data_IF_524442731420
#
_entry.id   IF_524442731420
#
_cell.length_a   1.000
_cell.length_b   1.000
_cell.length_c   1.000
_cell.angle_alpha   90.00
_cell.angle_beta   90.00
_cell.angle_gamma   90.00
#
_symmetry.space_group_name_H-M   'P 1'
#
loop_
_entity.id
_entity.type
_entity.pdbx_description
1 polymer ?
#
# COMPACT_ATOMS: atom_id res chain seq x y z
N UNK A 1 30.56 -9.24 -1.81
CA UNK A 1 29.34 -9.16 -0.52
C UNK A 1 28.45 -9.78 -0.92
N UNK A 2 28.06 -11.00 -0.15
CA UNK A 2 26.95 -11.80 0.22
C UNK A 2 25.75 -10.83 0.36
N UNK A 3 25.04 -10.28 0.49
CA UNK A 3 23.83 -9.72 0.45
C UNK A 3 22.88 -10.93 1.12
N UNK A 4 23.13 -11.06 2.38
CA UNK A 4 22.04 -11.83 3.66
C UNK A 4 20.71 -11.33 3.90
N UNK A 5 20.31 -12.88 3.01
CA UNK A 5 18.91 -13.10 2.81
C UNK A 5 17.76 -12.52 4.24
N UNK A 6 17.50 -11.46 4.22
CA UNK A 6 16.75 -11.15 5.27
C UNK A 6 15.82 -12.12 6.02
N UNK A 7 16.38 -13.21 7.08
CA UNK A 7 15.29 -14.30 7.47
C UNK A 7 13.65 -13.68 7.94
N UNK A 8 12.89 -14.61 7.18
CA UNK A 8 11.68 -14.39 7.53
C UNK A 8 11.32 -13.82 9.28
N UNK A 9 10.53 -12.75 9.84
CA UNK A 9 10.40 -12.59 11.20
C UNK A 9 9.26 -13.20 11.46
N UNK A 10 8.48 -13.27 10.57
CA UNK A 10 6.71 -12.89 11.08
C UNK A 10 5.95 -14.03 10.22
N UNK A 11 5.14 -14.76 11.56
CA UNK A 11 3.98 -15.31 10.76
C UNK A 11 2.94 -14.94 10.13
N UNK A 12 2.30 -13.81 10.78
CA UNK A 12 1.29 -13.33 10.35
C UNK A 12 1.57 -11.26 10.57
N UNK A 13 1.10 -10.66 9.51
CA UNK A 13 1.18 -9.17 9.62
C UNK A 13 -0.50 -8.87 9.20
N UNK A 14 -0.88 -7.79 9.94
CA UNK A 14 -2.05 -7.01 9.79
C UNK A 14 -2.06 -5.57 9.72
N UNK A 15 -2.49 -5.37 8.91
CA UNK A 15 -2.57 -3.19 8.90
C UNK A 15 -4.20 -3.17 8.16
N UNK A 16 -4.25 -1.68 8.99
CA UNK A 16 -5.15 -0.66 7.98
C UNK A 16 -4.57 0.70 7.98
N UNK A 17 -4.33 0.20 6.68
CA UNK A 17 -3.64 1.36 6.35
C UNK A 17 -4.11 2.53 5.53
N UNK A 18 -3.39 4.10 5.32
CA UNK A 18 -4.40 5.04 5.24
C UNK A 18 -5.14 4.83 4.20
N UNK A 19 -6.36 5.21 3.89
CA UNK A 19 -6.76 4.70 2.44
C UNK A 19 -7.04 6.98 2.18
N UNK A 20 -6.22 7.44 1.88
CA UNK A 20 -6.46 8.77 1.87
C UNK A 20 -7.62 9.93 2.03
N UNK A 21 -7.89 9.52 3.31
CA UNK A 21 -9.73 10.29 3.94
C UNK A 21 -9.30 10.80 4.56
N UNK A 22 -8.72 10.39 5.99
CA UNK A 22 -8.47 11.88 6.78
C UNK A 22 -6.96 12.15 6.92
N UNK A 23 -5.89 11.67 5.96
CA UNK A 23 -3.93 11.62 6.34
C UNK A 23 -3.72 11.96 4.73
N UNK A 24 -3.22 12.85 4.29
CA UNK A 24 -2.60 13.01 2.95
C UNK A 24 -1.81 12.02 2.65
N UNK A 25 -1.48 11.02 1.97
CA UNK A 25 -0.38 9.90 1.37
C UNK A 25 0.68 10.80 0.97
N UNK A 26 1.67 11.11 2.22
CA UNK A 26 2.70 11.69 2.15
C UNK A 26 3.95 11.12 2.21
N UNK A 27 5.32 11.24 1.21
CA UNK A 27 6.09 10.33 1.26
C UNK A 27 7.69 11.59 1.59
N UNK A 28 8.24 11.57 2.66
CA UNK A 28 9.40 12.45 2.56
C UNK A 28 10.37 12.27 1.46
N UNK A 29 10.48 13.31 0.57
CA UNK A 29 11.30 13.69 -0.59
C UNK A 29 12.82 14.01 0.07
N UNK A 30 13.00 13.44 -0.94
CA UNK A 30 14.48 13.58 -0.66
C UNK A 30 15.52 13.94 -1.58
N UNK A 31 15.01 15.57 -2.20
CA UNK A 31 15.81 16.28 -2.93
C UNK A 31 16.80 17.18 -2.37
N UNK A 32 18.39 16.61 -3.06
CA UNK A 32 19.73 17.39 -3.00
C UNK A 32 19.66 18.62 -2.34
N UNK A 33 20.36 19.56 -1.35
CA UNK A 33 19.99 20.63 -0.03
C UNK A 33 20.12 21.76 -1.00
N UNK A 34 19.10 22.58 -1.20
CA UNK A 34 19.58 23.27 -1.95
C UNK A 34 20.75 24.84 -0.63
N UNK A 35 21.41 25.63 -1.88
CA UNK A 35 22.37 25.95 -1.03
C UNK A 35 21.86 26.82 0.41
N UNK A 36 22.47 26.87 1.68
CA UNK A 36 22.29 27.29 3.36
C UNK A 36 22.30 28.97 3.01
N UNK A 37 21.07 29.48 3.01
CA UNK A 37 20.74 30.63 3.54
C UNK A 37 20.74 30.81 4.68
N UNK A 38 22.23 31.17 5.50
CA UNK A 38 22.55 31.73 6.97
C UNK A 38 21.85 32.87 7.44
N UNK A 39 20.16 32.44 8.15
CA UNK A 39 19.57 33.26 9.12
C UNK A 39 18.66 32.61 9.48
N UNK A 40 18.15 32.58 10.43
CA UNK A 40 16.82 32.02 10.98
C UNK A 40 16.22 31.05 11.01
N UNK A 41 16.29 30.63 12.46
CA UNK A 41 16.16 28.99 13.56
C UNK A 41 15.01 28.54 12.63
N UNK A 42 14.45 28.28 11.38
CA UNK A 42 13.84 27.76 10.60
C UNK A 42 13.90 26.36 10.92
N UNK A 43 13.12 25.18 11.59
CA UNK A 43 12.97 23.77 11.65
C UNK A 43 12.44 23.56 9.68
N UNK A 44 13.14 23.29 8.99
CA UNK A 44 12.56 23.10 7.59
C UNK A 44 12.09 21.32 7.76
N UNK A 45 10.86 21.15 8.16
CA UNK A 45 10.61 19.88 7.57
C UNK A 45 10.58 19.53 6.47
N UNK A 46 11.22 18.47 5.82
CA UNK A 46 10.96 18.28 4.41
C UNK A 46 9.88 17.79 3.29
N UNK A 47 9.63 18.19 2.31
CA UNK A 47 8.86 18.71 1.40
C UNK A 47 8.46 17.15 1.41
N UNK A 48 6.81 17.38 1.39
CA UNK A 48 5.27 16.20 1.49
C UNK A 48 5.32 15.76 0.29
N UNK A 49 5.95 14.63 -1.20
CA UNK A 49 5.63 14.58 -1.97
C UNK A 49 4.87 13.50 -1.58
N UNK A 50 3.89 13.89 -3.00
CA UNK A 50 2.85 13.39 -3.26
C UNK A 50 2.94 11.71 -3.34
N UNK A 51 2.66 10.52 -2.28
CA UNK A 51 2.47 9.47 -2.05
C UNK A 51 1.47 8.63 -2.80
N UNK A 52 1.44 7.71 -4.58
CA UNK A 52 0.33 6.97 -4.55
C UNK A 52 -0.54 6.23 -3.67
N UNK A 53 -1.27 6.09 -3.30
CA UNK A 53 -2.13 5.18 -2.47
C UNK A 53 -2.05 3.98 -2.95
N UNK A 54 -2.00 3.82 -4.03
CA UNK A 54 -1.84 2.01 -4.64
C UNK A 54 0.10 1.78 -4.44
N UNK A 55 0.97 2.51 -3.89
CA UNK A 55 1.87 2.19 -4.01
C UNK A 55 2.22 2.42 -2.31
N UNK A 56 1.62 2.56 -1.55
CA UNK A 56 1.36 2.27 -0.35
C UNK A 56 0.65 0.51 0.20
N UNK A 57 -0.02 0.00 -1.03
CA UNK A 57 -0.27 -1.02 -1.04
C UNK A 57 0.43 -2.40 -1.83
N UNK A 58 1.15 -1.46 -3.11
CA UNK A 58 2.20 -2.56 -3.24
C UNK A 58 3.49 -2.67 -2.25
N UNK A 59 3.84 -1.63 -1.60
CA UNK A 59 4.78 -1.68 -0.65
C UNK A 59 4.36 -2.73 0.57
N UNK A 60 2.86 -2.43 1.20
CA UNK A 60 2.86 -3.78 2.25
C UNK A 60 2.91 -4.91 1.41
N UNK A 61 2.50 -5.32 0.41
CA UNK A 61 2.63 -6.67 -0.24
C UNK A 61 4.18 -7.01 -0.34
N UNK A 62 5.50 -6.31 -0.76
CA UNK A 62 6.43 -6.39 -0.78
C UNK A 62 6.82 -6.42 0.46
N UNK A 63 6.60 -5.99 1.53
CA UNK A 63 7.12 -5.87 2.52
C UNK A 63 6.60 -7.00 3.44
N UNK A 64 5.34 -7.51 2.89
CA UNK A 64 4.98 -8.91 3.46
C UNK A 64 5.80 -9.89 2.74
N UNK A 65 5.99 -10.48 1.14
CA UNK A 65 7.16 -11.01 0.83
C UNK A 65 8.30 -11.06 1.26
N UNK A 66 8.94 -10.01 1.64
CA UNK A 66 10.07 -10.15 2.23
C UNK A 66 10.46 -10.50 3.80
N UNK A 67 9.33 -10.23 4.51
CA UNK A 67 9.28 -10.34 6.39
C UNK A 67 8.40 -11.36 6.62
N UNK A 68 7.52 -12.25 5.79
CA UNK A 68 6.74 -13.09 6.62
C UNK A 68 7.13 -14.52 6.08
N UNK A 69 7.80 -15.86 6.70
CA UNK A 69 8.08 -16.76 6.62
C UNK A 69 7.14 -18.01 5.67
N UNK A 70 7.75 -18.72 4.89
CA UNK A 70 6.62 -19.37 4.13
C UNK A 70 5.57 -19.80 4.36
N UNK A 71 4.84 -19.79 3.74
CA UNK A 71 2.98 -19.99 4.81
C UNK A 71 2.17 -18.96 5.81
N UNK A 72 3.04 -17.78 5.97
CA UNK A 72 2.76 -16.61 6.82
C UNK A 72 2.08 -16.06 5.67
N UNK A 73 1.09 -15.28 6.34
CA UNK A 73 0.02 -14.28 5.96
C UNK A 73 0.11 -12.75 6.24
N UNK A 74 -0.38 -12.17 5.17
CA UNK A 74 -0.54 -10.65 5.67
C UNK A 74 -2.30 -9.93 5.31
N UNK A 75 -2.75 -9.53 5.86
CA UNK A 75 -4.48 -9.29 5.94
C UNK A 75 -4.31 -7.71 6.27
N UNK A 76 -4.78 -6.98 5.19
CA UNK A 76 -5.25 -5.83 5.15
C UNK A 76 -5.85 -5.37 4.38
N UNK A 77 -7.06 -3.58 4.85
CA UNK A 77 -8.18 -3.18 4.12
C UNK A 77 -7.59 -2.57 3.03
N UNK A 78 -8.17 -2.97 2.06
CA UNK A 78 -8.05 -2.02 0.71
C UNK A 78 -9.74 -1.86 0.54
N UNK A 79 -9.20 -0.50 -0.01
CA UNK A 79 -10.27 0.43 -0.19
C UNK A 79 -10.64 0.41 -2.01
N UNK A 80 -12.28 0.37 -1.65
CA UNK A 80 -12.78 -0.07 -3.53
C UNK A 80 -13.87 1.18 -3.65
N UNK A 81 -14.00 1.53 -4.96
CA UNK A 81 -14.62 2.32 -5.79
C UNK A 81 -15.49 1.05 -6.45
N UNK A 82 -17.15 1.22 -6.36
CA UNK A 82 -17.83 -0.10 -6.90
C UNK A 82 -17.79 -0.07 -8.35
N UNK A 83 -17.89 0.86 -8.63
CA UNK A 83 -18.21 1.62 -9.96
C UNK A 83 -17.17 0.55 -11.16
N UNK A 84 -15.39 0.84 -10.68
CA UNK A 84 -14.27 0.64 -11.08
C UNK A 84 -13.74 -0.42 -10.98
N UNK A 85 -13.99 -1.59 -9.57
CA UNK A 85 -13.95 -2.15 -9.31
C UNK A 85 -13.63 -3.65 -10.10
N UNK A 86 -12.33 -4.09 -10.16
CA UNK A 86 -11.90 -5.31 -10.74
C UNK A 86 -11.27 -6.04 -10.17
N UNK A 87 -10.59 -7.17 -10.37
CA UNK A 87 -9.61 -8.16 -9.89
C UNK A 87 -8.25 -7.81 -10.15
N UNK A 88 -8.16 -7.26 -11.23
CA UNK A 88 -6.39 -6.63 -11.77
C UNK A 88 -6.67 -5.07 -11.24
N UNK A 89 -7.45 -4.63 -10.08
CA UNK A 89 -7.08 -3.59 -9.12
C UNK A 89 -6.35 -4.00 -8.33
N UNK A 90 -6.54 -5.45 -7.34
CA UNK A 90 -6.15 -5.99 -6.77
C UNK A 90 -4.67 -5.82 -6.78
N UNK A 91 -3.57 -5.48 -5.34
CA UNK A 91 -2.07 -6.05 -5.52
C UNK A 91 -1.88 -7.40 -5.79
N UNK A 92 -0.87 -7.51 -6.60
CA UNK A 92 0.10 -8.64 -6.72
C UNK A 92 1.14 -8.82 -6.88
N UNK A 93 2.05 -9.97 -6.10
CA UNK A 93 3.35 -10.36 -6.05
C UNK A 93 3.28 -12.09 -6.30
N UNK A 94 4.28 -11.95 -7.62
CA UNK A 94 4.66 -13.86 -7.49
C UNK A 94 5.00 -14.28 -6.37
N UNK A 95 5.28 -13.88 -5.51
CA UNK A 95 5.41 -15.14 -4.10
C UNK A 95 4.02 -14.81 -3.06
N UNK A 96 3.03 -13.96 -3.54
CA UNK A 96 2.26 -13.92 -2.45
C UNK A 96 0.92 -14.24 -3.01
N UNK A 97 0.10 -15.29 -2.49
CA UNK A 97 -1.23 -16.03 -3.05
C UNK A 97 -2.53 -15.41 -2.16
N UNK A 98 -3.05 -14.95 -2.97
CA UNK A 98 -4.36 -13.90 -2.46
C UNK A 98 -5.71 -15.61 -2.30
N UNK A 99 -5.78 -15.05 -0.86
CA UNK A 99 -6.67 -16.75 -0.19
C UNK A 99 -8.12 -16.10 0.36
N UNK A 100 -8.05 -14.46 0.68
CA UNK A 100 -9.21 -14.26 0.52
C UNK A 100 -9.75 -13.31 0.82
N UNK A 101 -10.43 -12.70 0.28
CA UNK A 101 -10.81 -11.18 -0.64
C UNK A 101 -12.69 -11.19 0.14
N UNK A 102 -12.68 -10.42 0.84
CA UNK A 102 -14.01 -10.02 2.00
C UNK A 102 -14.01 -8.73 1.57
N UNK A 103 -15.79 -8.00 1.27
CA UNK A 103 -16.16 -7.08 1.06
C UNK A 103 -16.86 -6.51 2.43
N UNK A 104 -16.62 -5.28 2.64
CA UNK A 104 -17.16 -4.74 4.01
C UNK A 104 -18.17 -3.06 3.12
N UNK A 105 -19.49 -3.18 2.64
CA UNK A 105 -19.83 -2.04 2.27
C UNK A 105 -19.72 -0.89 2.89
N UNK A 106 -19.58 0.73 2.56
CA UNK A 106 -19.59 1.45 3.41
C UNK A 106 -20.80 2.83 3.02
N UNK A 107 -20.62 2.75 1.60
CA UNK A 107 -21.33 3.29 1.18
C UNK A 107 -22.31 3.07 -0.01
N UNK A 108 -23.40 3.57 -0.97
CA UNK A 108 -23.54 2.89 -2.29
C UNK A 108 -22.65 3.19 -3.44
N UNK A 109 -21.55 3.89 -3.32
CA UNK A 109 -20.29 3.67 -4.54
C UNK A 109 -19.33 3.32 -4.09
N UNK A 110 -18.90 3.37 -2.58
CA UNK A 110 -17.96 2.44 -2.01
C UNK A 110 -17.61 1.70 -0.87
N UNK A 111 -16.96 0.30 -1.24
CA UNK A 111 -17.04 -0.68 0.07
C UNK A 111 -15.19 -0.57 0.50
N UNK A 112 -14.91 -1.19 1.12
CA UNK A 112 -13.27 -1.53 1.40
C UNK A 112 -13.82 -3.39 1.48
N UNK A 113 -12.45 -3.68 1.21
CA UNK A 113 -12.01 -5.33 0.86
C UNK A 113 -10.89 -5.53 2.46
N UNK A 114 -11.50 -6.68 2.97
CA UNK A 114 -10.38 -7.01 3.75
C UNK A 114 -9.49 -8.69 2.97
N UNK A 115 -8.25 -7.76 2.48
CA UNK A 115 -7.74 -9.41 1.55
C UNK A 115 -6.64 -9.72 2.24
N UNK A 116 -6.81 -11.15 2.06
CA UNK A 116 -5.50 -11.78 3.06
C UNK A 116 -4.87 -12.84 1.42
N UNK A 117 -3.71 -12.52 1.80
CA UNK A 117 -2.12 -13.11 1.10
C UNK A 117 -1.59 -13.95 2.38
N UNK A 118 -1.20 -15.51 1.43
CA UNK A 118 -0.26 -16.31 2.29
C UNK A 118 0.85 -15.76 1.29
N UNK A 119 2.25 -16.10 1.61
CA UNK A 119 3.52 -16.30 1.07
C UNK A 119 3.66 -17.71 0.83
N UNK A 120 4.19 -17.98 -0.48
CA UNK A 120 4.03 -19.59 -0.94
C UNK A 120 5.46 -20.28 -0.96
N UNK A 121 6.18 -18.64 -1.74
CA UNK A 121 7.80 -19.10 -1.32
C UNK A 121 9.00 -17.88 -1.01
N UNK A 122 9.78 -18.04 -1.08
CA UNK A 122 10.95 -16.51 -1.63
C UNK A 122 10.54 -16.17 -2.19
N UNK A 123 10.48 -14.56 -2.45
CA UNK A 123 10.67 -13.51 -3.73
C UNK A 123 11.89 -13.38 -4.61
N UNK A 124 11.73 -13.30 -5.67
CA UNK A 124 13.42 -13.31 -6.65
C UNK A 124 13.11 -11.51 -6.37
N UNK A 125 15.09 -11.40 -6.86
CA UNK A 125 15.47 -10.24 -6.56
C UNK A 125 14.77 -8.84 -7.65
N UNK A 126 14.05 -9.75 -8.57
CA UNK A 126 13.00 -8.97 -9.38
C UNK A 126 11.90 -8.73 -9.13
N UNK A 127 11.27 -9.46 -8.44
CA UNK A 127 9.63 -9.19 -8.09
C UNK A 127 9.29 -8.33 -7.40
N UNK A 128 8.10 -7.71 -7.84
CA UNK A 128 7.67 -6.49 -7.03
C UNK A 128 6.59 -6.88 -6.93
N UNK A 129 5.60 -5.66 -6.43
CA UNK A 129 3.92 -6.12 -6.33
C UNK A 129 3.26 -5.10 -7.39
N UNK A 130 2.40 -5.43 -8.18
CA UNK A 130 1.67 -4.91 -9.35
C UNK A 130 0.74 -4.53 -8.83
N UNK A 131 -0.08 -3.66 -9.93
CA UNK A 131 -1.99 -3.48 -9.92
C UNK A 131 -1.79 -3.22 -10.84
N UNK A 132 -2.64 -3.88 -11.93
CA UNK A 132 -2.35 -4.39 -13.06
C UNK A 132 -3.36 -3.08 -14.03
N UNK A 133 -4.71 -2.36 -13.16
CA UNK A 133 -5.42 -1.73 -13.61
C UNK A 133 -5.55 -0.72 -12.63
N UNK A 134 -5.59 0.73 -12.12
CA UNK A 134 -6.03 1.61 -10.93
C UNK A 134 -7.21 1.58 -10.62
N UNK A 135 -7.90 1.59 -9.61
CA UNK A 135 -8.75 1.29 -9.01
C UNK A 135 -9.51 1.88 -7.67
N UNK A 136 -8.28 2.95 -7.23
CA UNK A 136 -8.12 3.47 -6.31
C UNK A 136 -8.11 5.13 -6.10
N UNK A 137 -7.83 5.31 -7.47
CA UNK A 137 -8.02 6.65 -7.64
C UNK A 137 -8.95 7.78 -7.37
N UNK A 138 -8.91 8.67 -6.96
CA UNK A 138 -10.22 9.51 -6.43
C UNK A 138 -10.77 8.79 -5.28
N UNK A 139 -10.20 7.50 -4.27
CA UNK A 139 -11.09 7.18 -3.64
C UNK A 139 -12.01 7.90 -2.49
N UNK A 140 -10.92 9.03 -1.91
CA UNK A 140 -12.45 10.14 -1.06
C UNK A 140 -12.35 10.58 -1.56
N UNK A 141 -12.83 11.50 -3.30
CA UNK A 141 -13.83 12.01 -3.95
C UNK A 141 -15.04 11.02 -3.77
N UNK A 142 -15.18 9.89 -4.25
CA UNK A 142 -16.01 8.59 -4.19
C UNK A 142 -16.85 9.25 -2.67
N UNK A 143 -15.87 8.58 -1.61
CA UNK A 143 -16.62 8.44 -0.29
C UNK A 143 -17.48 9.50 -0.15
N UNK A 144 -17.16 10.89 -0.28
CA UNK A 144 -17.45 12.06 0.49
C UNK A 144 -18.01 12.72 -1.10
N UNK A 145 -18.63 12.02 -1.75
CA UNK A 145 -19.58 12.44 -2.82
C UNK A 145 -21.24 12.47 -2.27
N UNK A 146 -21.56 13.40 -2.76
CA UNK A 146 -23.01 13.47 -1.82
C UNK A 146 -24.17 12.92 -2.43
N UNK A 147 -24.61 12.19 -1.85
CA UNK A 147 -26.35 11.66 -1.89
C UNK A 147 -27.00 11.87 -2.94
N UNK A 148 -26.96 12.16 -4.06
CA UNK A 148 -27.72 12.32 -4.95
C UNK A 148 -28.93 10.97 -4.55
#
# INVERSE_FOLDING_TARGET
MEFGGKNPQFDVIVADPPYGVREKARKIGNKEKPPKIEDVDYIRYPEKEEYNLENTYCDLLDLAANMCIIGGRVSFWYPVILADYCEENLPKHPAMRLIFNCEQGLTRKSSRRLLTYRKIREPQIDEETEISKTGVSNYRSVLFSTKN
#
